data_IF_987296841911
#
_entry.id   IF_987296841911
#
_cell.length_a   1.000
_cell.length_b   1.000
_cell.length_c   1.000
_cell.angle_alpha   90.00
_cell.angle_beta   90.00
_cell.angle_gamma   90.00
#
_symmetry.space_group_name_H-M   'P 1'
#
loop_
_entity.id
_entity.type
_entity.pdbx_description
1 polymer ?
#
# COMPACT_ATOMS: atom_id res chain seq x y z
N UNK A 1 6.06 2.63 -23.53
CA UNK A 1 6.68 3.10 -21.61
C UNK A 1 5.02 2.71 -21.17
N UNK A 2 5.13 1.83 -20.26
CA UNK A 2 3.66 1.86 -19.19
C UNK A 2 3.90 2.79 -18.30
N UNK A 3 2.81 3.11 -17.40
CA UNK A 3 3.11 3.97 -16.03
C UNK A 3 2.97 2.95 -15.16
N UNK A 4 3.59 1.97 -14.84
CA UNK A 4 3.74 0.77 -14.03
C UNK A 4 4.65 1.41 -12.46
N UNK A 5 5.61 1.87 -13.12
CA UNK A 5 6.74 2.21 -12.41
C UNK A 5 6.09 4.02 -11.59
N UNK A 6 5.82 4.92 -12.48
CA UNK A 6 5.60 6.08 -12.14
C UNK A 6 4.36 5.75 -10.86
N UNK A 7 3.38 5.06 -11.09
CA UNK A 7 2.32 4.47 -10.20
C UNK A 7 2.48 3.96 -8.94
N UNK A 8 3.66 3.01 -8.88
CA UNK A 8 4.40 2.68 -7.76
C UNK A 8 4.81 3.46 -7.05
N UNK A 9 5.96 4.28 -7.34
CA UNK A 9 6.36 5.54 -6.89
C UNK A 9 5.19 6.48 -6.01
N UNK A 10 4.14 6.87 -6.24
CA UNK A 10 2.92 7.59 -6.08
C UNK A 10 2.86 6.70 -4.85
N UNK A 11 2.31 5.69 -5.24
CA UNK A 11 1.91 4.45 -3.75
C UNK A 11 2.69 4.57 -2.80
N UNK A 12 4.25 4.40 -3.21
CA UNK A 12 4.79 4.29 -2.08
C UNK A 12 5.32 5.66 -1.22
N UNK A 13 5.12 6.10 -1.77
CA UNK A 13 5.06 7.76 -1.69
C UNK A 13 3.82 8.21 -0.77
N UNK A 14 2.81 7.86 -0.29
CA UNK A 14 1.46 8.10 0.32
C UNK A 14 1.94 7.11 1.56
N UNK A 15 2.11 5.85 0.85
CA UNK A 15 2.10 4.55 2.24
C UNK A 15 3.10 5.53 3.20
N UNK A 16 4.16 5.29 2.37
CA UNK A 16 5.60 6.27 3.63
C UNK A 16 5.04 7.24 4.50
N UNK A 17 4.31 7.92 3.75
CA UNK A 17 3.43 9.40 4.79
C UNK A 17 2.71 8.75 5.94
N UNK A 18 2.12 7.62 5.69
CA UNK A 18 1.29 6.76 6.87
C UNK A 18 2.04 5.93 7.89
N UNK A 19 2.87 5.76 7.06
CA UNK A 19 3.93 4.86 8.23
C UNK A 19 4.87 6.06 9.04
N UNK A 20 5.26 6.95 8.31
CA UNK A 20 6.09 7.71 9.81
C UNK A 20 4.84 8.16 10.28
N UNK A 21 3.81 8.70 9.55
CA UNK A 21 2.92 9.44 10.54
C UNK A 21 1.85 9.03 11.96
N UNK A 22 2.01 6.94 11.80
CA UNK A 22 1.37 6.55 12.42
C UNK A 22 2.74 5.65 13.17
N UNK A 23 3.79 5.63 12.96
CA UNK A 23 4.84 5.15 13.21
C UNK A 23 4.96 3.72 13.46
N UNK A 24 4.20 2.90 12.04
CA UNK A 24 4.03 1.95 12.02
C UNK A 24 4.87 1.50 10.44
N UNK A 25 4.97 -0.22 10.42
CA UNK A 25 5.24 -0.20 8.99
C UNK A 25 4.13 -0.79 8.83
N UNK A 26 3.61 -0.88 7.12
CA UNK A 26 2.41 -1.60 6.47
C UNK A 26 1.84 -2.47 6.78
N UNK A 27 3.10 -3.45 7.19
CA UNK A 27 3.12 -5.31 7.44
C UNK A 27 2.18 -5.30 8.89
N UNK A 28 2.77 -4.34 9.80
CA UNK A 28 1.71 -4.64 11.20
C UNK A 28 0.58 -3.61 11.00
N UNK A 29 0.34 -2.15 10.11
CA UNK A 29 -0.86 -2.21 9.99
C UNK A 29 -1.85 -3.20 9.67
N UNK A 30 -1.47 -3.57 8.59
CA UNK A 30 -2.58 -4.70 7.52
C UNK A 30 -2.86 -5.64 8.83
N UNK A 31 -1.98 -6.25 9.56
CA UNK A 31 -2.26 -7.57 10.44
C UNK A 31 -3.02 -7.05 11.89
N UNK A 32 -3.21 -5.23 11.71
CA UNK A 32 -3.67 -4.75 13.13
C UNK A 32 -5.29 -4.60 12.51
N UNK A 33 -5.04 -3.79 11.19
CA UNK A 33 -6.44 -4.14 10.48
C UNK A 33 -6.99 -4.83 10.39
N UNK A 34 -6.79 -6.09 9.51
CA UNK A 34 -7.32 -7.30 9.35
C UNK A 34 -8.10 -8.05 10.79
N UNK A 35 -7.46 -7.75 11.73
CA UNK A 35 -7.95 -8.38 13.27
C UNK A 35 -9.02 -7.19 13.59
N UNK A 36 -8.84 -6.32 13.32
CA UNK A 36 -9.52 -4.90 14.04
C UNK A 36 -9.42 -4.45 14.99
N UNK A 37 -8.02 -4.62 15.26
CA UNK A 37 -7.46 -3.64 16.25
C UNK A 37 -7.52 -2.09 15.91
N UNK A 38 -7.53 -1.52 14.95
CA UNK A 38 -7.28 -0.66 14.57
C UNK A 38 -9.03 0.29 14.74
N UNK A 39 -9.06 1.88 15.04
CA UNK A 39 -10.58 2.28 14.83
C UNK A 39 -10.70 2.41 13.71
N UNK A 40 -11.96 3.14 12.94
CA UNK A 40 -12.46 3.84 11.81
C UNK A 40 -12.04 4.74 11.31
N UNK A 41 -10.59 4.91 11.56
CA UNK A 41 -10.24 6.64 10.72
C UNK A 41 -10.21 5.78 9.34
N UNK A 42 -10.51 7.35 8.75
CA UNK A 42 -10.93 7.69 7.09
C UNK A 42 -9.04 7.33 6.67
N UNK A 43 -7.87 7.81 7.19
CA UNK A 43 -6.88 7.40 7.00
C UNK A 43 -6.59 5.70 7.13
N UNK A 44 -6.91 4.88 7.67
CA UNK A 44 -6.45 3.55 7.72
C UNK A 44 -7.78 2.78 6.49
N UNK A 45 -8.37 3.06 6.16
CA UNK A 45 -9.03 2.68 4.78
C UNK A 45 -8.17 3.05 3.62
N UNK A 46 -8.10 4.68 3.67
CA UNK A 46 -7.16 5.15 2.38
C UNK A 46 -5.69 4.39 2.15
N UNK A 47 -4.97 4.12 3.64
CA UNK A 47 -3.70 3.40 3.70
C UNK A 47 -4.26 1.65 3.48
N UNK A 48 -5.19 1.22 3.50
CA UNK A 48 -5.13 -0.25 3.31
C UNK A 48 -5.62 -0.02 1.53
N UNK A 49 -6.56 0.67 1.01
CA UNK A 49 -6.72 0.92 -0.25
C UNK A 49 -5.23 0.86 -1.21
N UNK A 50 -4.27 1.83 -0.99
CA UNK A 50 -3.07 2.24 -1.36
C UNK A 50 -2.04 0.95 -1.33
N UNK A 51 -1.99 0.04 0.08
CA UNK A 51 -1.31 -1.58 -0.03
C UNK A 51 -1.82 -2.08 -0.75
N UNK A 52 -3.17 -2.38 -1.25
CA UNK A 52 -4.07 -3.33 -1.99
C UNK A 52 -3.68 -2.82 -3.81
N UNK A 53 -3.50 -1.59 -3.69
CA UNK A 53 -3.37 -1.33 -5.17
C UNK A 53 -1.83 -1.37 -5.35
N UNK A 54 -1.02 -1.26 -4.23
CA UNK A 54 0.26 -1.49 -4.79
C UNK A 54 0.61 -2.91 -5.17
N UNK A 55 0.08 -3.72 -4.13
CA UNK A 55 0.41 -5.39 -4.38
C UNK A 55 -0.23 -5.79 -5.56
N UNK A 56 -1.26 -5.25 -6.25
CA UNK A 56 -1.90 -5.48 -7.73
C UNK A 56 -0.93 -4.87 -8.33
N UNK A 57 -0.29 -3.97 -8.32
CA UNK A 57 0.77 -3.61 -9.54
C UNK A 57 1.78 -4.11 -9.51
N UNK A 58 2.58 -4.33 -8.13
CA UNK A 58 3.50 -5.00 -8.14
C UNK A 58 3.27 -6.76 -9.06
N UNK A 59 2.09 -7.59 -8.82
CA UNK A 59 1.80 -8.35 -9.46
C UNK A 59 1.73 -8.17 -10.80
N UNK A 60 1.46 -7.31 -11.87
CA UNK A 60 1.71 -7.24 -13.28
C UNK A 60 2.70 -6.69 -13.29
N UNK A 61 4.01 -5.46 -12.74
CA UNK A 61 4.89 -5.70 -12.89
C UNK A 61 6.00 -6.99 -13.01
N UNK A 62 5.71 -8.34 -11.70
CA UNK A 62 6.29 -9.03 -11.73
C UNK A 62 5.43 -10.15 -13.22
N UNK A 63 4.43 -9.85 -13.63
CA UNK A 63 4.05 -10.55 -15.15
C UNK A 63 4.61 -10.46 -16.04
N UNK A 64 4.81 -8.60 -16.39
CA UNK A 64 5.44 -8.36 -17.30
C UNK A 64 7.03 -8.73 -17.24
N UNK A 65 7.46 -9.20 -16.40
CA UNK A 65 8.79 -9.61 -16.14
C UNK A 65 9.16 -11.17 -16.76
N UNK A 66 8.07 -11.86 -16.61
CA UNK A 66 7.81 -12.83 -16.85
C UNK A 66 7.95 -13.28 -18.20
N UNK A 67 7.07 -12.59 -19.15
CA UNK A 67 6.48 -13.12 -20.38
C UNK A 67 7.44 -11.98 -20.98
#
# INVERSE_FOLDING_TARGET
MNGYYQKLAIYNLDIDKFEKEYQLASEQFLEQFNSGNLGDEMDFFEWFGLCELRKDLLQKIHLAWIT
#
